data_IF_108826377573
#
_entry.id   IF_108826377573
#
_cell.length_a   1.000
_cell.length_b   1.000
_cell.length_c   1.000
_cell.angle_alpha   90.00
_cell.angle_beta   90.00
_cell.angle_gamma   90.00
#
_symmetry.space_group_name_H-M   'P 1'
#
loop_
_entity.id
_entity.type
_entity.pdbx_description
1 polymer ?
#
# COMPACT_ATOMS: atom_id res chain seq x y z
N UNK A 1 -6.74 -22.56 -5.20
CA UNK A 1 -6.71 -21.52 -5.91
C UNK A 1 -6.89 -20.21 -6.63
N UNK A 2 -7.83 -20.52 -7.52
CA UNK A 2 -8.75 -20.02 -8.12
C UNK A 2 -9.31 -18.24 -7.80
N UNK A 3 -9.61 -18.42 -6.16
CA UNK A 3 -10.71 -17.14 -5.75
C UNK A 3 -9.75 -16.27 -5.55
N UNK A 4 -8.16 -16.79 -4.65
CA UNK A 4 -7.22 -15.89 -4.14
C UNK A 4 -6.93 -15.26 -5.25
N UNK A 5 -6.65 -15.60 -6.32
CA UNK A 5 -6.24 -14.61 -7.87
C UNK A 5 -7.67 -13.87 -8.39
N UNK A 6 -8.88 -13.83 -7.91
CA UNK A 6 -9.38 -13.28 -8.38
C UNK A 6 -9.88 -11.90 -7.35
N UNK A 7 -9.00 -12.09 -5.74
CA UNK A 7 -9.53 -10.83 -4.91
C UNK A 7 -8.72 -9.99 -5.12
N UNK A 8 -7.02 -10.87 -5.60
CA UNK A 8 -5.83 -9.61 -5.77
C UNK A 8 -5.88 -8.88 -6.73
N UNK A 9 -6.73 -9.24 -8.20
CA UNK A 9 -6.68 -8.78 -9.02
C UNK A 9 -7.86 -7.69 -8.79
N UNK A 10 -9.33 -8.10 -8.36
CA UNK A 10 -10.14 -7.35 -8.02
C UNK A 10 -9.79 -5.70 -6.78
N UNK A 11 -8.70 -5.95 -5.96
CA UNK A 11 -7.84 -4.72 -5.56
C UNK A 11 -6.97 -5.07 -6.34
N UNK A 12 -5.77 -4.74 -7.34
CA UNK A 12 -5.63 -3.84 -7.99
C UNK A 12 -6.46 -2.81 -8.87
N UNK A 13 -7.54 -3.48 -9.55
CA UNK A 13 -8.50 -2.61 -10.29
C UNK A 13 -9.09 -1.45 -9.38
N UNK A 14 -9.54 -2.00 -7.57
CA UNK A 14 -9.88 -0.65 -6.97
C UNK A 14 -8.62 0.43 -6.68
N UNK A 15 -7.49 0.11 -6.46
CA UNK A 15 -6.44 0.54 -6.14
C UNK A 15 -6.18 1.30 -7.36
N UNK A 16 -6.36 1.69 -8.31
CA UNK A 16 -6.44 2.53 -9.84
C UNK A 16 -7.38 3.26 -9.67
N UNK A 17 -8.50 2.41 -9.27
CA UNK A 17 -9.41 3.74 -9.26
C UNK A 17 -9.53 4.92 -8.07
N UNK A 18 -9.02 4.11 -6.76
CA UNK A 18 -8.33 5.30 -5.71
C UNK A 18 -7.29 6.26 -5.98
N UNK A 19 -6.78 5.38 -6.68
CA UNK A 19 -5.64 6.45 -7.53
C UNK A 19 -5.89 7.74 -8.67
N UNK A 20 -6.69 7.14 -9.46
CA UNK A 20 -7.49 7.99 -10.38
C UNK A 20 -8.52 9.35 -9.49
N UNK A 21 -9.29 8.46 -8.52
CA UNK A 21 -9.82 9.80 -8.19
C UNK A 21 -9.38 10.65 -6.66
N UNK A 22 -7.92 9.72 -6.42
CA UNK A 22 -7.43 10.96 -5.99
C UNK A 22 -6.65 12.00 -6.73
N UNK A 23 -6.02 11.55 -7.56
CA UNK A 23 -5.46 12.35 -8.64
C UNK A 23 -6.45 13.50 -9.10
N UNK A 24 -7.45 13.23 -9.71
CA UNK A 24 -8.35 14.03 -9.74
C UNK A 24 -8.54 15.10 -8.74
N UNK A 25 -9.15 14.45 -7.52
CA UNK A 25 -9.01 15.56 -6.65
C UNK A 25 -8.24 16.84 -6.52
N UNK A 26 -7.30 16.14 -6.35
CA UNK A 26 -5.61 17.38 -6.63
C UNK A 26 -5.49 17.85 -7.77
N UNK A 27 -6.29 17.72 -8.90
CA UNK A 27 -6.80 18.53 -10.05
C UNK A 27 -4.86 17.85 -10.68
N UNK A 28 -4.45 16.88 -10.62
CA UNK A 28 -3.72 16.16 -11.56
C UNK A 28 -4.24 15.35 -12.75
N UNK A 29 -3.48 16.01 -14.15
CA UNK A 29 -4.09 15.38 -15.21
C UNK A 29 -2.97 14.50 -15.34
N UNK A 30 -2.91 13.15 -16.06
CA UNK A 30 -2.27 12.40 -16.76
C UNK A 30 -0.79 13.13 -17.21
N UNK A 31 -1.06 14.51 -17.75
CA UNK A 31 0.12 14.77 -18.42
C UNK A 31 1.02 15.49 -16.51
N UNK A 32 0.00 16.05 -15.77
CA UNK A 32 1.20 16.91 -15.07
C UNK A 32 1.48 15.02 -13.62
N UNK A 33 0.81 14.28 -13.83
CA UNK A 33 1.59 13.43 -12.77
C UNK A 33 2.25 12.70 -13.61
N UNK A 34 2.91 12.61 -15.40
CA UNK A 34 3.49 12.31 -15.65
C UNK A 34 5.33 13.42 -15.80
N UNK A 35 4.86 14.36 -15.78
CA UNK A 35 6.02 15.75 -15.53
C UNK A 35 6.49 15.08 -13.40
N UNK A 36 5.99 15.26 -12.90
CA UNK A 36 5.90 14.62 -11.32
C UNK A 36 7.17 13.50 -11.47
N UNK A 37 6.91 12.34 -12.08
CA UNK A 37 7.76 10.72 -12.02
C UNK A 37 8.26 10.66 -12.98
N UNK A 38 8.44 11.44 -13.91
CA UNK A 38 8.96 11.16 -15.21
C UNK A 38 8.62 10.33 -16.16
N UNK A 39 7.48 9.92 -16.51
CA UNK A 39 6.99 8.89 -17.01
C UNK A 39 5.51 10.06 -18.45
N UNK A 40 6.33 9.09 -19.31
CA UNK A 40 4.98 9.80 -20.49
C UNK A 40 3.64 9.76 -20.42
N UNK A 41 3.06 10.98 -20.66
CA UNK A 41 0.85 10.74 -19.69
C UNK A 41 0.46 9.89 -20.54
N UNK A 42 0.69 8.95 -21.49
CA UNK A 42 -0.06 7.97 -21.91
C UNK A 42 0.58 6.43 -21.28
N UNK A 43 1.06 6.42 -20.77
CA UNK A 43 1.68 5.25 -19.91
C UNK A 43 1.12 5.27 -18.36
N UNK A 44 0.82 6.78 -18.07
CA UNK A 44 -0.23 6.98 -16.55
C UNK A 44 -1.66 6.21 -16.99
N UNK A 45 -1.76 6.66 -17.98
CA UNK A 45 -3.56 6.37 -19.09
C UNK A 45 -3.25 4.96 -18.64
N UNK A 46 -2.17 3.88 -19.23
CA UNK A 46 -2.55 2.99 -19.01
C UNK A 46 -2.27 1.95 -17.84
N UNK A 47 -1.56 2.80 -17.06
CA UNK A 47 -1.30 1.95 -15.76
C UNK A 47 -2.39 2.21 -15.05
N UNK A 48 -3.51 3.58 -15.20
CA UNK A 48 -5.05 3.86 -14.54
C UNK A 48 -5.82 3.34 -15.10
N UNK A 49 -5.66 2.48 -16.08
CA UNK A 49 -6.89 1.60 -16.70
C UNK A 49 -6.79 0.01 -16.20
N UNK A 50 -7.85 -0.49 -16.12
CA UNK A 50 -8.30 -1.64 -15.23
C UNK A 50 -7.90 -2.98 -15.87
N UNK A 51 -8.26 -1.94 -17.54
CA UNK A 51 -7.88 -3.95 -18.57
C UNK A 51 -6.54 -3.60 -18.36
N UNK A 52 -5.45 -3.37 -18.15
CA UNK A 52 -4.26 -3.20 -18.30
C UNK A 52 -3.35 -4.17 -16.53
N UNK A 53 -2.53 -4.64 -16.56
CA UNK A 53 -1.67 -5.14 -15.67
C UNK A 53 -0.81 -4.45 -15.01
N UNK A 54 0.04 -3.97 -15.39
CA UNK A 54 0.90 -2.49 -14.99
C UNK A 54 -0.07 -1.79 -14.22
N UNK A 55 1.02 -1.27 -13.23
CA UNK A 55 0.34 -0.19 -12.30
C UNK A 55 1.43 0.91 -11.82
N UNK A 56 1.71 1.44 -11.27
CA UNK A 56 2.96 2.16 -10.26
C UNK A 56 3.73 1.13 -9.57
N UNK A 57 4.70 1.46 -9.55
CA UNK A 57 5.81 0.74 -8.45
C UNK A 57 5.91 1.84 -7.31
N UNK A 58 6.74 1.15 -6.32
CA UNK A 58 6.91 2.05 -4.95
C UNK A 58 7.20 3.70 -5.46
N UNK A 59 7.92 3.66 -6.15
CA UNK A 59 8.56 5.11 -6.15
C UNK A 59 8.25 6.24 -6.73
N UNK A 60 7.21 5.56 -8.26
CA UNK A 60 6.64 6.56 -8.43
C UNK A 60 5.37 6.69 -7.64
N UNK A 61 4.84 6.16 -6.92
CA UNK A 61 3.70 5.73 -5.56
C UNK A 61 4.28 7.39 -5.04
N UNK A 62 5.20 6.66 -4.26
CA UNK A 62 6.14 7.59 -3.20
C UNK A 62 6.14 9.59 -3.71
N UNK A 63 6.82 9.25 -5.16
CA UNK A 63 6.82 10.85 -5.85
C UNK A 63 6.02 11.17 -6.00
N UNK A 64 4.59 10.94 -6.20
CA UNK A 64 3.07 11.50 -6.14
C UNK A 64 2.74 11.99 -4.99
N UNK A 65 2.93 11.48 -3.91
CA UNK A 65 2.16 11.67 -2.16
C UNK A 65 3.08 12.64 -1.78
N UNK A 66 4.94 12.57 -1.73
CA UNK A 66 5.43 13.55 -1.53
C UNK A 66 5.19 14.62 -2.07
N UNK A 67 5.04 14.77 -3.42
CA UNK A 67 4.49 16.25 -4.21
C UNK A 67 3.35 16.61 -3.86
N UNK A 68 1.78 15.59 -3.14
CA UNK A 68 0.87 15.54 -2.69
C UNK A 68 0.58 16.58 -1.51
N UNK A 69 1.74 16.34 -0.81
CA UNK A 69 2.13 15.88 0.80
C UNK A 69 0.98 15.28 1.56
N UNK A 70 0.48 14.00 0.91
CA UNK A 70 -0.22 12.84 1.49
C UNK A 70 0.48 11.37 1.80
N UNK A 71 0.09 10.70 2.58
CA UNK A 71 0.93 9.44 2.70
C UNK A 71 -0.31 8.22 1.70
N UNK A 72 1.55 7.67 1.28
CA UNK A 72 1.16 6.37 0.13
C UNK A 72 -0.15 5.46 0.40
N UNK A 73 -0.42 5.64 1.65
CA UNK A 73 -1.92 4.79 1.90
C UNK A 73 -3.45 5.59 0.88
N UNK A 74 -3.38 7.21 0.81
CA UNK A 74 -4.25 7.56 0.38
C UNK A 74 -4.38 7.12 -1.33
N UNK A 75 -3.21 6.51 -2.01
CA UNK A 75 -3.22 5.78 -3.11
C UNK A 75 -4.10 4.32 -3.11
N UNK A 76 -4.18 3.70 -2.07
CA UNK A 76 -4.43 2.12 -1.73
C UNK A 76 -5.50 2.23 -1.15
N UNK A 77 -6.76 1.25 -1.73
CA UNK A 77 -7.84 0.88 -1.11
C UNK A 77 -7.96 0.51 0.11
N UNK A 78 -8.92 0.68 0.91
CA UNK A 78 -9.02 -0.48 2.04
C UNK A 78 -8.94 -1.99 1.92
N UNK A 79 -7.65 -2.63 2.80
CA UNK A 79 -7.87 -4.00 2.49
C UNK A 79 -9.06 -4.63 2.55
N UNK A 80 -9.67 -5.58 2.01
CA UNK A 80 -10.58 -5.95 2.25
C UNK A 80 -10.17 -7.95 3.45
N UNK A 81 -8.96 -8.00 3.01
CA UNK A 81 -8.46 -8.83 3.68
C UNK A 81 -8.10 -8.62 5.21
N UNK A 82 -8.25 -7.51 5.53
CA UNK A 82 -8.12 -6.46 7.06
C UNK A 82 -10.06 -6.66 7.09
N UNK A 83 -10.83 -7.01 6.60
CA UNK A 83 -11.88 -6.83 6.56
C UNK A 83 -12.84 -8.31 7.73
N UNK A 84 -11.53 -9.02 6.91
CA UNK A 84 -11.90 -10.83 8.00
C UNK A 84 -11.05 -11.09 8.60
N UNK A 85 -10.01 -11.05 8.79
CA UNK A 85 -9.28 -10.85 9.95
C UNK A 85 -9.13 -9.95 10.63
N UNK A 86 -9.67 -10.07 11.68
CA UNK A 86 -9.04 -8.87 13.01
C UNK A 86 -7.32 -9.27 12.89
N UNK A 87 -7.25 -8.11 12.40
CA UNK A 87 -6.19 -7.63 12.62
C UNK A 87 -6.04 -7.71 14.38
N UNK A 88 -5.24 -9.11 14.76
CA UNK A 88 -5.54 -9.21 16.18
C UNK A 88 -5.35 -8.03 16.98
N UNK A 89 -5.98 -7.51 18.15
CA UNK A 89 -5.54 -6.31 18.94
C UNK A 89 -4.09 -6.26 19.45
N UNK A 90 -3.73 -7.92 19.90
CA UNK A 90 -2.27 -7.75 19.30
C UNK A 90 -0.95 -7.63 18.46
N UNK A 91 -1.34 -7.97 16.96
CA UNK A 91 -0.55 -6.99 15.86
C UNK A 91 -0.54 -5.54 15.74
N UNK A 92 -1.63 -4.87 16.19
CA UNK A 92 -1.69 -3.64 16.18
C UNK A 92 -1.29 -2.93 17.13
N UNK A 93 -0.93 -3.50 18.67
CA UNK A 93 -0.32 -3.17 19.69
C UNK A 93 1.72 -3.38 19.59
N UNK A 94 1.32 -4.68 18.25
CA UNK A 94 3.06 -5.25 18.21
C UNK A 94 3.34 -3.95 17.39
N UNK A 95 2.51 -3.35 16.35
CA UNK A 95 3.17 -2.02 15.41
C UNK A 95 3.05 -0.66 15.95
N UNK A 96 2.68 -0.65 17.58
CA UNK A 96 2.60 0.43 18.47
C UNK A 96 4.09 0.29 18.81
N UNK A 97 4.74 -0.51 18.74
CA UNK A 97 5.65 -0.39 20.27
C UNK A 97 6.98 0.48 19.44
N UNK A 98 7.49 0.94 20.46
CA UNK A 98 9.22 1.82 19.95
C UNK A 98 9.91 0.46 19.83
N UNK A 99 10.87 0.76 19.29
CA UNK A 99 12.20 -0.21 18.91
C UNK A 99 12.81 -0.67 20.17
N UNK A 100 12.90 0.11 21.25
CA UNK A 100 13.50 -0.48 22.76
C UNK A 100 12.38 -1.47 23.16
N UNK A 101 11.27 -1.20 22.85
CA UNK A 101 10.35 -2.59 23.62
C UNK A 101 10.18 -3.84 22.43
N UNK A 102 10.75 -3.18 21.19
CA UNK A 102 10.24 -5.00 20.13
C UNK A 102 11.98 -5.29 20.60
N UNK A 103 12.81 -4.77 21.09
CA UNK A 103 14.23 -5.64 21.10
C UNK A 103 13.90 -6.01 22.55
N UNK A 104 13.60 -5.81 23.87
CA UNK A 104 12.98 -5.92 24.73
C UNK A 104 12.72 -7.39 24.87
N UNK A 105 11.11 -7.50 24.06
CA UNK A 105 10.28 -8.91 23.24
C UNK A 105 10.82 -9.87 22.87
N UNK A 106 12.06 -9.38 21.87
CA UNK A 106 12.96 -10.04 21.18
C UNK A 106 13.80 -10.79 22.10
N UNK A 107 14.25 -10.12 23.07
CA UNK A 107 15.14 -11.24 24.43
C UNK A 107 14.30 -12.07 25.27
N UNK A 108 13.22 -11.51 26.05
CA UNK A 108 12.49 -12.11 26.40
C UNK A 108 12.25 -13.72 25.70
N UNK A 109 11.49 -13.27 24.28
CA UNK A 109 11.24 -15.08 23.58
C UNK A 109 12.72 -15.80 23.44
N UNK A 110 13.69 -15.00 23.30
CA UNK A 110 14.75 -15.76 23.03
C UNK A 110 15.10 -16.45 24.32
N UNK A 111 15.18 -15.65 25.56
CA UNK A 111 15.78 -16.56 26.63
C UNK A 111 14.21 -17.42 27.22
N UNK A 112 12.83 -17.43 26.91
CA UNK A 112 12.27 -18.15 27.22
C UNK A 112 11.83 -19.27 25.95
N UNK A 113 12.65 -19.55 24.74
CA UNK A 113 12.91 -20.53 23.94
C UNK A 113 14.60 -20.75 24.74
N UNK A 114 15.26 -20.62 25.46
CA UNK A 114 16.76 -21.14 26.08
C UNK A 114 15.81 -21.94 27.14
N UNK A 115 14.65 -21.90 27.99
CA UNK A 115 14.16 -22.16 29.19
C UNK A 115 13.63 -23.28 28.70
N UNK A 116 12.74 -23.20 28.15
CA UNK A 116 11.38 -24.24 27.93
C UNK A 116 11.45 -24.62 26.76
N UNK A 117 12.00 -24.99 25.83
CA UNK A 117 12.71 -26.09 24.58
C UNK A 117 13.61 -26.93 24.73
#
# INVERSE_FOLDING_TARGET
MKRKKNAARAYVIRAKGTTRSMLKRHGLTNTATGKIIDVAPATIGRWLDGRHRAFFDLEHAVAICIYLGIPVSHMLPTSDWLIGNHLSPQRDQLMALSEDEIEWLLAVRSGAMACYR
#
